data_IF_539613752721
#
_entry.id   IF_539613752721
#
_cell.length_a   1.000
_cell.length_b   1.000
_cell.length_c   1.000
_cell.angle_alpha   90.00
_cell.angle_beta   90.00
_cell.angle_gamma   90.00
#
_symmetry.space_group_name_H-M   'P 1'
#
loop_
_entity.id
_entity.type
_entity.pdbx_description
1 polymer ?
#
# COMPACT_ATOMS: atom_id res chain seq x y z
N UNK A 1 18.39 -20.98 -4.12
CA UNK A 1 17.14 -21.19 -4.13
C UNK A 1 16.36 -20.03 -4.89
N UNK A 2 15.79 -20.50 -6.01
CA UNK A 2 14.68 -19.50 -6.20
C UNK A 2 13.49 -20.00 -5.77
N UNK A 3 13.16 -18.98 -4.11
CA UNK A 3 11.81 -19.05 -3.78
C UNK A 3 10.37 -19.58 -5.25
N UNK A 4 10.09 -20.23 -5.70
CA UNK A 4 8.91 -20.19 -6.86
C UNK A 4 7.78 -19.37 -5.62
N UNK A 5 7.57 -18.03 -6.06
CA UNK A 5 6.43 -17.30 -5.87
C UNK A 5 4.98 -17.93 -6.34
N UNK A 6 4.70 -18.78 -6.03
CA UNK A 6 3.11 -19.88 -6.62
C UNK A 6 2.14 -18.67 -6.88
N UNK A 7 2.04 -18.78 -8.17
CA UNK A 7 0.72 -17.76 -8.54
C UNK A 7 0.90 -16.57 -8.68
N UNK A 8 1.87 -15.82 -7.48
CA UNK A 8 1.81 -14.60 -7.33
C UNK A 8 2.50 -13.53 -7.93
N UNK A 9 1.68 -12.65 -8.59
CA UNK A 9 2.47 -11.63 -9.31
C UNK A 9 3.12 -10.37 -8.50
N UNK A 10 4.33 -10.52 -8.89
CA UNK A 10 5.49 -9.83 -8.19
C UNK A 10 4.98 -8.21 -8.64
N UNK A 11 4.88 -7.30 -7.03
CA UNK A 11 4.27 -6.25 -7.37
C UNK A 11 5.43 -5.98 -6.47
N UNK A 12 5.74 -4.38 -7.45
CA UNK A 12 6.65 -3.20 -7.37
C UNK A 12 5.83 -1.65 -6.91
N UNK A 13 6.42 -0.79 -6.02
CA UNK A 13 6.13 0.69 -5.91
C UNK A 13 6.93 1.42 -6.29
N UNK A 14 7.07 2.10 -7.64
CA UNK A 14 8.64 2.51 -8.25
C UNK A 14 8.34 4.22 -7.78
N UNK A 15 7.27 4.73 -7.46
CA UNK A 15 6.95 5.75 -6.56
C UNK A 15 6.96 5.86 -5.18
N UNK A 16 7.15 4.75 -4.50
CA UNK A 16 7.14 4.55 -2.84
C UNK A 16 8.09 5.97 -2.18
N UNK A 17 9.36 6.60 -2.87
CA UNK A 17 9.95 7.10 -2.53
C UNK A 17 9.65 8.79 -3.00
N UNK A 18 8.79 9.03 -3.74
CA UNK A 18 8.22 10.45 -4.40
C UNK A 18 7.12 10.71 -3.73
N UNK A 19 6.98 11.82 -2.91
CA UNK A 19 6.16 12.78 -2.17
C UNK A 19 5.31 13.35 -3.30
N UNK A 20 3.45 13.07 -2.77
CA UNK A 20 2.61 12.98 -3.01
C UNK A 20 2.58 14.14 -3.92
N UNK A 21 2.76 15.11 -3.28
CA UNK A 21 2.83 16.78 -3.75
C UNK A 21 3.85 16.68 -5.14
N UNK A 22 4.87 15.79 -5.39
CA UNK A 22 5.82 16.04 -6.46
C UNK A 22 4.99 15.11 -7.91
N UNK A 23 4.61 14.05 -7.31
CA UNK A 23 3.54 12.93 -8.43
C UNK A 23 2.29 13.96 -8.91
N UNK A 24 1.93 15.01 -7.94
CA UNK A 24 0.30 15.60 -8.45
C UNK A 24 0.82 16.59 -9.33
N UNK A 25 1.97 17.50 -8.85
CA UNK A 25 2.62 18.54 -9.73
C UNK A 25 3.32 18.25 -10.48
N UNK A 26 4.21 16.89 -10.96
CA UNK A 26 4.47 16.68 -12.20
C UNK A 26 2.97 16.07 -13.01
N UNK A 27 2.00 15.01 -12.67
CA UNK A 27 0.85 15.06 -13.93
C UNK A 27 0.12 16.23 -14.22
N UNK A 28 -0.10 17.35 -13.33
CA UNK A 28 -0.33 18.59 -13.58
C UNK A 28 0.62 19.18 -15.10
N UNK A 29 1.67 19.54 -14.28
CA UNK A 29 2.84 20.06 -16.07
C UNK A 29 2.94 19.04 -17.28
N UNK A 30 2.15 18.02 -16.86
CA UNK A 30 2.06 17.12 -18.29
C UNK A 30 0.76 17.54 -18.65
N UNK A 31 -0.16 17.82 -18.04
CA UNK A 31 -1.48 17.58 -18.58
C UNK A 31 -2.23 16.13 -18.42
N UNK A 32 -1.43 15.84 -17.58
CA UNK A 32 -2.46 14.34 -17.72
C UNK A 32 -3.50 14.13 -16.59
N UNK A 33 -4.79 13.28 -17.00
CA UNK A 33 -5.75 13.58 -16.37
C UNK A 33 -5.83 12.69 -15.37
N UNK A 34 -6.47 13.11 -14.19
CA UNK A 34 -6.44 12.12 -12.71
C UNK A 34 -7.76 12.62 -12.37
N UNK A 35 -8.14 11.56 -11.09
CA UNK A 35 -9.49 12.01 -10.51
C UNK A 35 -9.56 13.03 -9.17
N UNK A 36 -9.86 13.84 -9.74
CA UNK A 36 -9.82 15.35 -8.64
C UNK A 36 -11.01 15.33 -7.42
N UNK A 37 -12.38 14.26 -7.91
CA UNK A 37 -12.72 14.07 -6.76
C UNK A 37 -12.66 13.00 -5.78
N UNK A 38 -12.44 13.21 -4.55
CA UNK A 38 -12.38 11.92 -3.23
C UNK A 38 -13.57 11.09 -2.94
N UNK A 39 -12.90 10.14 -2.83
CA UNK A 39 -14.24 9.11 -2.10
C UNK A 39 -14.94 9.64 -1.04
N UNK A 40 -16.08 9.54 -0.93
CA UNK A 40 -17.66 10.09 -0.08
C UNK A 40 -16.95 9.47 1.54
N UNK A 41 -16.26 8.22 1.20
CA UNK A 41 -16.07 7.31 2.56
C UNK A 41 -14.70 8.03 2.89
N UNK A 42 -13.60 8.87 2.11
CA UNK A 42 -12.00 8.78 2.16
C UNK A 42 -12.25 9.98 3.70
N UNK A 43 -12.93 10.52 4.28
CA UNK A 43 -12.22 11.19 5.46
C UNK A 43 -12.65 10.44 6.88
N UNK A 44 -13.45 8.81 6.51
CA UNK A 44 -13.85 8.41 7.84
C UNK A 44 -12.46 7.18 8.23
N UNK A 45 -11.58 7.53 7.17
CA UNK A 45 -10.66 6.69 7.37
C UNK A 45 -9.49 7.19 7.54
N UNK A 46 -8.97 6.79 8.94
CA UNK A 46 -7.64 6.59 10.01
C UNK A 46 -6.64 7.17 8.68
N UNK A 47 -6.36 6.24 7.72
CA UNK A 47 -5.65 6.84 6.60
C UNK A 47 -5.33 8.85 6.49
N UNK A 48 -6.56 9.00 6.39
CA UNK A 48 -7.03 10.78 6.64
C UNK A 48 -6.04 11.11 7.51
N UNK A 49 -6.30 10.76 8.72
CA UNK A 49 -5.38 11.69 10.27
C UNK A 49 -3.63 10.94 10.17
N UNK A 50 -3.91 9.85 9.82
CA UNK A 50 -1.70 9.50 9.64
C UNK A 50 -0.94 10.67 9.27
N UNK A 51 -1.87 10.40 7.53
CA UNK A 51 -1.57 11.69 6.38
C UNK A 51 -1.79 12.92 6.94
N UNK A 52 -2.72 13.86 7.58
CA UNK A 52 -2.33 14.99 8.00
C UNK A 52 -1.46 15.29 9.17
N UNK A 53 -1.25 14.48 10.07
CA UNK A 53 -0.29 13.88 10.44
C UNK A 53 0.99 14.20 10.30
N UNK A 54 1.48 13.42 9.18
CA UNK A 54 3.10 13.36 8.66
C UNK A 54 2.97 14.38 8.04
N UNK A 55 2.05 15.01 7.36
CA UNK A 55 1.87 16.30 6.24
C UNK A 55 2.46 17.53 7.31
N UNK A 56 2.11 17.55 8.81
CA UNK A 56 2.40 18.54 9.31
C UNK A 56 3.94 18.69 9.87
N UNK A 57 4.24 17.54 9.97
CA UNK A 57 5.15 17.44 10.79
C UNK A 57 6.80 17.18 9.93
N UNK A 58 6.42 16.65 8.04
CA UNK A 58 7.18 17.22 7.07
C UNK A 58 7.18 18.39 6.59
N UNK A 59 6.13 19.44 7.02
CA UNK A 59 6.52 21.04 6.92
C UNK A 59 7.42 21.67 7.94
N UNK A 60 7.01 20.84 8.75
CA UNK A 60 8.20 21.48 10.44
C UNK A 60 9.19 21.45 10.33
N UNK A 61 9.59 19.95 9.86
CA UNK A 61 10.86 19.22 9.82
C UNK A 61 10.96 18.19 8.27
N UNK A 62 11.57 18.94 7.18
CA UNK A 62 11.79 17.88 6.25
C UNK A 62 12.68 16.90 6.27
N UNK A 63 12.20 16.23 5.22
CA UNK A 63 12.36 14.85 5.44
C UNK A 63 12.23 13.89 6.47
N UNK A 64 11.01 14.19 7.36
CA UNK A 64 10.79 13.41 8.30
C UNK A 64 9.67 11.65 7.83
N UNK A 65 9.00 12.12 6.60
CA UNK A 65 8.15 11.31 5.87
C UNK A 65 9.40 10.63 5.42
N UNK A 66 10.49 10.81 5.19
CA UNK A 66 11.57 9.96 4.43
C UNK A 66 12.15 8.81 5.77
N UNK A 67 12.38 9.66 7.08
CA UNK A 67 13.01 8.82 8.08
C UNK A 67 12.27 8.12 8.22
N UNK A 68 10.77 8.32 8.74
CA UNK A 68 9.76 7.26 8.99
C UNK A 68 9.30 5.96 7.61
N UNK A 69 9.61 6.31 7.01
CA UNK A 69 9.88 5.60 5.85
C UNK A 69 10.60 4.39 5.73
N UNK A 70 11.99 4.81 5.89
CA UNK A 70 12.97 4.10 6.26
C UNK A 70 13.34 3.61 7.05
N UNK A 71 12.90 4.16 8.04
CA UNK A 71 12.91 3.14 9.57
C UNK A 71 12.32 2.42 9.64
N UNK A 72 10.87 2.49 8.86
CA UNK A 72 9.61 1.30 8.61
C UNK A 72 10.34 -0.07 7.38
N UNK A 73 10.98 0.54 6.71
CA UNK A 73 11.76 -0.13 6.11
C UNK A 73 12.98 -1.58 6.74
N UNK A 74 13.43 -0.88 7.64
CA UNK A 74 14.68 -1.58 8.94
C UNK A 74 13.77 -2.21 9.72
N UNK A 75 12.63 -1.81 10.41
CA UNK A 75 12.01 -2.43 11.38
C UNK A 75 11.19 -3.73 11.01
N UNK A 76 10.70 -3.68 9.43
CA UNK A 76 9.91 -4.57 8.79
C UNK A 76 10.48 -6.02 8.68
N UNK A 77 11.86 -6.07 9.10
CA UNK A 77 12.55 -7.88 9.46
C UNK A 77 12.34 -8.41 8.38
N UNK A 78 12.92 -9.69 8.86
CA UNK A 78 12.87 -10.91 7.71
C UNK A 78 11.59 -12.00 8.63
N UNK A 79 10.31 -11.49 7.64
CA UNK A 79 9.20 -11.90 8.25
C UNK A 79 9.41 -13.38 7.26
N UNK A 80 8.96 -14.02 7.87
CA UNK A 80 9.53 -16.11 7.20
C UNK A 80 8.25 -15.90 6.89
N UNK A 81 8.23 -16.78 5.57
CA UNK A 81 7.50 -16.55 4.33
C UNK A 81 6.24 -17.78 5.17
N UNK A 82 5.24 -17.32 5.41
CA UNK A 82 3.98 -18.60 5.89
C UNK A 82 3.97 -19.40 5.07
N UNK A 83 3.66 -20.75 5.33
CA UNK A 83 2.88 -21.23 4.35
C UNK A 83 1.74 -21.29 3.87
N UNK A 84 1.83 -20.81 2.09
CA UNK A 84 0.30 -20.42 1.71
C UNK A 84 -0.51 -21.33 1.26
N UNK A 85 -1.14 -21.64 1.88
CA UNK A 85 -2.54 -22.64 1.29
C UNK A 85 -2.81 -21.76 -0.43
N UNK A 86 -4.19 -22.71 -0.93
CA UNK A 86 -4.79 -22.17 -1.78
C UNK A 86 -6.56 -22.36 -1.27
N UNK A 87 -6.98 -21.20 -1.47
CA UNK A 87 -8.66 -21.38 -1.56
C UNK A 87 -9.67 -22.01 -2.45
N UNK A 88 -9.98 -23.01 -1.54
CA UNK A 88 -10.90 -23.88 -2.52
C UNK A 88 -12.16 -23.42 -3.30
N UNK A 89 -12.12 -22.17 -3.10
CA UNK A 89 -13.40 -22.03 -4.42
C UNK A 89 -12.54 -20.98 -5.54
N UNK A 90 -11.66 -20.32 -5.22
CA UNK A 90 -11.33 -19.41 -6.24
C UNK A 90 -9.84 -19.69 -6.88
N UNK A 91 -9.14 -20.76 -5.77
CA UNK A 91 -7.73 -21.30 -6.16
C UNK A 91 -7.03 -20.15 -5.44
N UNK A 92 -7.61 -19.10 -5.11
CA UNK A 92 -6.32 -17.63 -4.67
C UNK A 92 -5.40 -18.18 -3.40
N UNK A 93 -4.33 -17.78 -3.32
CA UNK A 93 -3.34 -18.45 -2.13
C UNK A 93 -3.81 -17.57 -0.94
N UNK A 94 -4.03 -17.99 0.14
CA UNK A 94 -4.39 -17.98 1.00
C UNK A 94 -4.25 -18.15 2.88
N UNK A 95 -3.96 -17.63 3.79
CA UNK A 95 -3.42 -18.27 4.95
C UNK A 95 -4.45 -19.63 5.62
N UNK A 96 -6.14 -19.31 5.15
CA UNK A 96 -7.20 -20.54 5.72
C UNK A 96 -7.49 -21.28 4.29
N UNK A 97 -8.56 -21.82 4.80
CA UNK A 97 -9.19 -22.81 3.81
C UNK A 97 -10.09 -22.03 2.62
N UNK A 98 -10.65 -20.75 3.11
CA UNK A 98 -11.54 -20.13 2.44
C UNK A 98 -10.83 -18.87 2.19
N UNK A 99 -10.42 -17.84 1.22
CA UNK A 99 -9.66 -16.68 1.05
C UNK A 99 -10.95 -15.31 1.85
N UNK A 100 -10.58 -14.44 2.20
CA UNK A 100 -11.47 -13.35 2.80
C UNK A 100 -12.07 -12.61 1.83
N UNK A 101 -11.71 -12.81 0.36
CA UNK A 101 -13.18 -12.61 -0.79
C UNK A 101 -13.98 -13.38 -0.74
N UNK A 102 -13.73 -14.31 -0.45
CA UNK A 102 -14.89 -15.40 -1.09
C UNK A 102 -15.67 -15.61 0.46
N UNK A 103 -15.00 -15.20 1.67
CA UNK A 103 -15.83 -15.37 2.88
C UNK A 103 -16.75 -14.08 2.43
N UNK A 104 -16.35 -13.01 2.25
CA UNK A 104 -17.49 -11.46 2.30
C UNK A 104 -18.51 -11.69 1.22
N UNK A 105 -18.24 -12.27 -0.13
CA UNK A 105 -19.01 -12.34 -1.27
C UNK A 105 -19.91 -13.91 -1.06
N UNK A 106 -20.04 -14.49 0.18
CA UNK A 106 -21.20 -15.32 0.24
C UNK A 106 -21.68 -15.05 1.73
N UNK A 107 -21.13 -13.97 2.31
CA UNK A 107 -21.89 -13.55 3.99
C UNK A 107 -23.38 -13.03 3.44
#
# INVERSE_FOLDING_TARGET
MSQQLGDYVRRVKPLCEVPERETTYYAFINNMEFQSQPCPYADEAMRSDARRFLNQMEHKRPGTKFSVYQTGLKIKGNIESQVMNFCKICGAPTTGKICRSCELSNS
#
